data_IF_786167268338
#
_entry.id   IF_786167268338
#
_cell.length_a   1.000
_cell.length_b   1.000
_cell.length_c   1.000
_cell.angle_alpha   90.00
_cell.angle_beta   90.00
_cell.angle_gamma   90.00
#
_symmetry.space_group_name_H-M   'P 1'
#
loop_
_entity.id
_entity.type
_entity.pdbx_description
1 polymer ?
#
# COMPACT_ATOMS: atom_id res chain seq x y z
N UNK A 1 -1.82 -5.88 -4.26
CA UNK A 1 -3.46 -5.68 -4.70
C UNK A 1 -4.32 -6.39 -3.81
N UNK A 2 -5.51 -6.36 -3.20
CA UNK A 2 -6.31 -6.19 -2.18
C UNK A 2 -7.96 -7.08 -3.23
N UNK A 3 -7.50 -6.44 -4.17
CA UNK A 3 -8.87 -6.97 -5.00
C UNK A 3 -8.47 -7.25 -6.51
N UNK A 4 -9.57 -8.18 -7.61
CA UNK A 4 -8.96 -8.11 -8.79
C UNK A 4 -8.88 -7.22 -9.59
N UNK A 5 -9.46 -6.28 -9.81
CA UNK A 5 -9.15 -5.13 -11.10
C UNK A 5 -9.19 -3.84 -10.76
N UNK A 6 -8.83 -3.10 -11.43
CA UNK A 6 -8.27 -1.52 -11.55
C UNK A 6 -9.98 -0.91 -10.90
N UNK A 7 -9.68 -0.20 -10.17
CA UNK A 7 -10.29 0.66 -9.15
C UNK A 7 -10.62 2.19 -9.47
N UNK A 8 -11.94 2.70 -9.96
CA UNK A 8 -11.76 4.16 -10.08
C UNK A 8 -12.96 5.10 -8.98
N UNK A 9 -12.59 6.22 -9.37
CA UNK A 9 -13.03 6.70 -8.08
C UNK A 9 -14.87 7.45 -9.12
N UNK A 10 -15.79 6.63 -8.80
CA UNK A 10 -17.05 6.82 -9.36
C UNK A 10 -17.84 7.78 -8.17
N UNK A 11 -19.11 7.97 -8.48
CA UNK A 11 -19.46 9.07 -7.38
C UNK A 11 -19.96 9.22 -6.65
N UNK A 12 -19.96 7.58 -5.97
CA UNK A 12 -20.24 7.03 -4.34
C UNK A 12 -19.18 6.41 -4.24
N UNK A 13 -17.76 7.10 -4.63
CA UNK A 13 -16.26 6.33 -4.23
C UNK A 13 -15.90 5.44 -5.14
N UNK A 14 -14.48 4.94 -4.39
CA UNK A 14 -13.99 3.88 -4.95
C UNK A 14 -14.73 2.50 -5.83
N UNK A 15 -15.10 1.97 -7.18
CA UNK A 15 -15.62 0.98 -7.78
C UNK A 15 -14.59 0.56 -8.72
N UNK A 16 -14.62 -0.80 -8.88
CA UNK A 16 -14.10 -1.97 -9.51
C UNK A 16 -14.49 -1.51 -10.80
N UNK A 17 -13.90 -1.68 -12.07
CA UNK A 17 -13.87 -1.82 -13.27
C UNK A 17 -13.74 -3.04 -13.43
N UNK A 18 -14.54 -4.15 -13.51
CA UNK A 18 -14.61 -5.43 -13.65
C UNK A 18 -15.36 -6.34 -12.03
N UNK A 19 -15.15 -7.51 -12.07
CA UNK A 19 -15.50 -8.66 -11.60
C UNK A 19 -14.86 -8.44 -10.25
N UNK A 20 -15.67 -8.95 -9.09
CA UNK A 20 -15.24 -9.38 -7.91
C UNK A 20 -15.73 -7.54 -6.96
N UNK A 21 -15.01 -7.67 -5.90
CA UNK A 21 -15.30 -6.70 -4.40
C UNK A 21 -13.64 -6.21 -4.20
N UNK A 22 -14.32 -4.94 -3.68
CA UNK A 22 -13.29 -4.40 -3.07
C UNK A 22 -12.73 -5.45 -1.61
N UNK A 23 -11.40 -5.64 -1.88
CA UNK A 23 -10.63 -6.25 -0.19
C UNK A 23 -11.02 -7.36 -0.28
N UNK A 24 -11.50 -8.11 -1.17
CA UNK A 24 -11.80 -9.58 -1.13
C UNK A 24 -10.76 -10.15 -0.89
N UNK A 25 -9.46 -9.55 -0.73
CA UNK A 25 -8.31 -11.09 -0.44
C UNK A 25 -8.00 -10.30 1.15
N UNK A 26 -8.67 -9.28 1.55
CA UNK A 26 -8.27 -8.94 2.98
C UNK A 26 -8.31 -10.78 3.64
N UNK A 27 -9.49 -11.02 3.77
CA UNK A 27 -8.90 -12.33 4.88
C UNK A 27 -7.78 -12.94 4.57
N UNK A 28 -7.27 -13.00 3.53
CA UNK A 28 -5.35 -13.71 3.50
C UNK A 28 -5.03 -12.84 4.09
N UNK A 29 -4.62 -11.67 4.44
CA UNK A 29 -3.97 -11.11 4.88
C UNK A 29 -4.19 -10.43 6.31
N UNK A 30 -5.54 -10.87 7.03
CA UNK A 30 -5.91 -10.74 7.90
C UNK A 30 -5.37 -11.72 9.01
N UNK A 31 -5.15 -12.95 9.04
CA UNK A 31 -4.29 -13.84 9.84
C UNK A 31 -2.94 -13.51 10.33
N UNK A 32 -2.26 -13.55 9.09
CA UNK A 32 -0.95 -13.10 8.34
C UNK A 32 -0.76 -12.15 9.44
N UNK A 33 -1.24 -11.16 9.73
CA UNK A 33 -1.40 -9.95 10.75
C UNK A 33 -1.68 -10.29 12.37
N UNK A 34 -2.90 -10.97 12.30
CA UNK A 34 -3.23 -11.74 13.54
C UNK A 34 -1.74 -12.23 14.48
N UNK A 35 -1.05 -13.02 13.48
CA UNK A 35 0.10 -13.35 13.87
C UNK A 35 1.26 -12.73 14.47
N UNK A 36 1.48 -11.60 13.88
CA UNK A 36 2.27 -10.55 13.88
C UNK A 36 1.44 -9.00 14.69
N UNK A 37 1.12 -8.91 15.52
CA UNK A 37 0.33 -7.55 16.52
C UNK A 37 1.29 -6.80 16.10
N UNK A 38 2.54 -6.46 15.98
CA UNK A 38 3.42 -5.20 16.01
C UNK A 38 3.78 -4.70 14.04
N UNK A 39 2.89 -5.41 13.71
CA UNK A 39 3.02 -4.90 12.29
C UNK A 39 1.87 -3.98 12.28
N UNK A 40 2.51 -2.55 11.62
CA UNK A 40 1.58 -1.48 11.12
C UNK A 40 1.39 -1.33 9.28
N UNK A 41 0.46 -1.16 8.93
CA UNK A 41 -0.08 -0.75 7.71
C UNK A 41 -0.06 0.74 7.23
N UNK A 42 0.44 0.97 6.06
CA UNK A 42 0.86 2.08 5.41
C UNK A 42 0.01 2.05 3.85
N UNK A 43 -0.83 3.13 3.47
CA UNK A 43 -1.51 2.99 2.26
C UNK A 43 -0.83 3.61 0.79
N UNK A 44 -0.46 2.90 0.58
CA UNK A 44 -0.38 3.25 -0.71
C UNK A 44 -1.41 3.31 -1.89
N UNK A 45 -1.93 4.21 -2.03
CA UNK A 45 -2.73 4.15 -3.25
C UNK A 45 -3.42 5.38 -3.62
N UNK A 46 -4.26 5.38 -4.92
CA UNK A 46 -4.32 6.62 -5.89
C UNK A 46 -5.59 7.09 -5.27
N UNK A 47 -6.39 6.56 -4.20
CA UNK A 47 -7.80 7.32 -3.99
C UNK A 47 -7.87 7.99 -2.69
N UNK A 48 -6.11 8.23 -2.08
CA UNK A 48 -5.61 9.17 -1.20
C UNK A 48 -5.35 10.60 -1.87
N UNK A 49 -5.47 10.59 -2.73
CA UNK A 49 -5.62 12.02 -3.95
C UNK A 49 -6.87 12.37 -4.04
N UNK A 50 -8.01 11.98 -3.66
CA UNK A 50 -9.67 12.34 -3.87
C UNK A 50 -10.25 12.09 -2.81
N UNK A 51 -9.90 11.59 -1.93
CA UNK A 51 -10.34 11.42 -0.66
C UNK A 51 -9.53 11.87 0.93
N UNK A 52 -10.41 12.08 2.23
CA UNK A 52 -9.56 12.23 3.24
C UNK A 52 -9.16 10.83 3.88
N UNK A 53 -8.01 11.32 3.77
CA UNK A 53 -7.31 9.66 4.71
C UNK A 53 -7.89 8.89 5.66
N UNK A 54 -9.08 9.27 6.65
CA UNK A 54 -9.98 9.25 7.14
C UNK A 54 -10.71 7.92 6.30
N UNK A 55 -10.94 8.97 4.99
CA UNK A 55 -12.48 8.11 4.78
C UNK A 55 -11.72 6.76 3.86
N UNK A 56 -10.55 6.91 3.33
CA UNK A 56 -9.52 6.06 2.54
C UNK A 56 -9.41 5.25 3.66
N UNK A 57 -9.19 4.72 4.92
CA UNK A 57 -8.84 3.69 5.75
C UNK A 57 -10.15 3.18 6.26
N UNK A 58 -11.23 4.06 6.15
CA UNK A 58 -12.78 3.40 6.66
C UNK A 58 -13.16 2.40 5.92
N UNK A 59 -12.61 2.45 4.52
CA UNK A 59 -12.84 0.99 3.60
C UNK A 59 -13.07 -0.11 3.85
N UNK A 60 -11.04 0.05 4.85
CA UNK A 60 -10.81 -1.42 4.85
C UNK A 60 -11.71 -2.13 5.76
N UNK A 61 -11.72 -3.45 5.81
CA UNK A 61 -11.97 -4.28 7.02
C UNK A 61 -11.69 -3.84 8.23
N UNK A 62 -12.33 -3.84 9.06
CA UNK A 62 -11.46 -3.77 10.51
C UNK A 62 -10.58 -4.65 10.77
N UNK A 63 -10.69 -5.36 10.48
CA UNK A 63 -9.07 -6.20 10.93
C UNK A 63 -8.12 -5.98 10.43
N UNK A 64 -7.74 -5.15 8.77
CA UNK A 64 -6.80 -4.19 8.85
C UNK A 64 -6.96 -2.53 9.08
N UNK A 65 -8.22 -2.27 8.70
CA UNK A 65 -8.17 -0.84 9.19
C UNK A 65 -7.45 -0.52 10.58
N UNK A 66 -7.50 -0.86 11.55
CA UNK A 66 -6.90 -0.72 13.25
C UNK A 66 -5.77 -1.10 13.26
N UNK A 67 -4.86 -1.15 11.76
CA UNK A 67 -3.36 -1.33 11.88
C UNK A 67 -2.80 -0.32 10.81
N UNK A 68 -4.25 0.53 10.17
CA UNK A 68 -3.36 1.70 9.31
C UNK A 68 -2.74 2.94 9.91
N UNK A 69 -1.68 2.91 9.92
CA UNK A 69 -0.96 4.60 10.69
C UNK A 69 -0.56 5.47 10.29
N UNK A 70 -0.79 5.67 8.57
CA UNK A 70 -1.03 6.43 7.56
C UNK A 70 -0.85 6.02 6.37
N UNK A 71 -0.58 6.75 5.68
CA UNK A 71 -1.13 6.25 3.96
C UNK A 71 0.75 7.70 2.98
N UNK A 72 1.23 7.02 2.20
CA UNK A 72 2.41 7.29 1.26
C UNK A 72 1.88 8.83 1.12
N UNK A 73 0.68 9.33 0.90
CA UNK A 73 0.26 10.35 0.14
C UNK A 73 -0.26 11.15 1.15
N UNK A 74 0.34 11.70 2.67
CA UNK A 74 -0.84 12.58 3.13
C UNK A 74 0.16 13.69 3.48
N UNK A 75 -1.17 14.80 3.65
CA UNK A 75 -0.69 16.30 3.10
C UNK A 75 0.73 16.81 2.83
N UNK A 76 0.70 16.91 1.07
CA UNK A 76 1.81 17.66 0.39
C UNK A 76 2.14 19.17 1.20
N UNK A 77 0.91 19.99 1.52
CA UNK A 77 1.38 20.96 1.90
C UNK A 77 1.51 21.00 3.18
N UNK A 78 1.42 20.09 4.45
CA UNK A 78 2.30 20.23 6.09
C UNK A 78 3.21 19.80 5.66
N UNK A 79 4.05 19.01 4.59
CA UNK A 79 5.30 18.11 4.22
C UNK A 79 6.36 19.62 4.20
N UNK A 80 7.54 19.43 5.59
CA UNK A 80 8.80 20.30 5.47
C UNK A 80 9.37 20.31 3.99
N UNK A 81 8.90 19.04 3.22
CA UNK A 81 10.24 18.98 2.22
C UNK A 81 9.09 19.67 0.77
N UNK A 82 7.92 20.00 0.69
CA UNK A 82 7.55 20.68 -0.05
C UNK A 82 7.28 22.16 0.08
N UNK A 83 7.81 22.65 1.47
CA UNK A 83 8.17 23.97 1.54
C UNK A 83 9.79 24.10 1.05
N UNK A 84 10.31 23.43 0.91
CA UNK A 84 12.23 23.04 0.22
C UNK A 84 11.90 22.77 -1.41
N UNK A 85 10.68 22.97 -2.24
CA UNK A 85 10.45 22.76 -3.73
C UNK A 85 10.64 21.76 -4.03
N UNK A 86 9.76 20.45 -3.10
CA UNK A 86 9.14 19.29 -4.39
C UNK A 86 7.85 19.84 -4.82
N UNK A 87 8.05 20.07 -5.95
CA UNK A 87 6.53 20.41 -6.89
C UNK A 87 5.18 19.37 -6.61
N UNK A 88 3.92 20.00 -6.33
CA UNK A 88 2.91 19.18 -6.68
C UNK A 88 2.76 17.70 -8.13
N UNK A 89 3.75 18.19 -9.08
CA UNK A 89 3.58 17.46 -10.12
C UNK A 89 4.62 16.21 -9.82
N UNK A 90 5.91 16.28 -8.99
CA UNK A 90 6.56 15.08 -8.35
C UNK A 90 5.33 14.09 -7.85
N UNK A 91 4.17 14.47 -7.56
CA UNK A 91 3.18 13.20 -6.86
C UNK A 91 2.62 12.70 -7.60
N UNK A 92 2.44 13.46 -8.87
CA UNK A 92 1.67 13.03 -10.39
C UNK A 92 2.72 12.13 -10.99
N UNK A 93 3.86 12.49 -10.96
CA UNK A 93 4.51 11.63 -11.97
C UNK A 93 5.68 10.54 -10.95
N UNK A 94 5.86 10.76 -9.61
CA UNK A 94 6.38 9.86 -8.85
C UNK A 94 5.84 7.92 -8.85
N UNK A 95 7.05 7.28 -9.07
CA UNK A 95 6.27 5.79 -9.62
C UNK A 95 5.84 5.04 -7.91
N UNK A 96 5.06 4.48 -7.50
CA UNK A 96 4.68 3.93 -6.64
C UNK A 96 5.73 3.27 -5.39
N UNK A 97 7.34 3.36 -6.12
CA UNK A 97 8.39 2.55 -4.97
C UNK A 97 8.67 4.16 -4.59
N UNK A 98 8.92 5.34 -5.30
CA UNK A 98 9.50 6.11 -5.07
C UNK A 98 8.21 7.25 -4.03
N UNK A 99 7.00 6.80 -3.70
CA UNK A 99 6.26 7.30 -3.06
C UNK A 99 6.67 6.44 -1.34
N UNK A 100 6.69 4.92 -1.97
CA UNK A 100 6.89 3.96 -0.65
C UNK A 100 8.34 4.68 -0.17
N UNK A 101 9.63 5.11 -0.52
CA UNK A 101 10.80 5.02 -0.26
C UNK A 101 10.77 6.01 0.18
N UNK A 102 10.24 7.00 0.07
CA UNK A 102 9.91 8.23 0.61
C UNK A 102 9.18 8.43 2.25
N UNK A 103 8.59 7.97 2.59
CA UNK A 103 7.82 7.33 3.30
C UNK A 103 8.72 6.62 4.50
N UNK A 104 9.52 5.48 4.00
CA UNK A 104 10.68 4.65 4.59
C UNK A 104 11.59 5.44 5.21
N UNK A 105 12.41 6.72 3.97
CA UNK A 105 13.47 7.58 4.74
C UNK A 105 12.62 8.20 5.53
N UNK A 106 11.53 8.76 5.70
CA UNK A 106 10.70 10.03 6.56
C UNK A 106 11.01 9.22 8.20
N UNK A 107 10.47 8.37 8.07
CA UNK A 107 10.00 7.27 9.31
C UNK A 107 11.20 6.33 9.82
N UNK A 108 12.34 6.86 8.86
CA UNK A 108 13.60 5.75 9.04
C UNK A 108 13.10 4.62 9.36
N UNK A 109 12.20 3.75 8.64
CA UNK A 109 11.92 2.53 8.77
C UNK A 109 12.63 1.42 8.63
N UNK A 110 13.49 0.57 9.02
CA UNK A 110 14.34 -0.92 8.87
C UNK A 110 14.22 -1.90 8.22
N UNK A 111 12.61 -2.58 8.79
CA UNK A 111 11.94 -3.58 8.50
C UNK A 111 10.60 -3.10 7.95
N UNK A 112 10.44 -3.12 6.74
CA UNK A 112 9.04 -2.85 5.78
C UNK A 112 8.97 -3.75 4.47
N UNK A 113 7.94 -3.90 4.25
CA UNK A 113 7.40 -4.88 2.63
C UNK A 113 6.60 -4.03 2.18
N UNK A 114 6.62 -3.71 0.98
CA UNK A 114 5.12 -3.43 0.31
C UNK A 114 4.32 -4.75 -0.78
N UNK A 115 3.61 -4.60 -0.78
CA UNK A 115 2.58 -5.19 -1.14
C UNK A 115 1.60 -4.56 -2.74
N UNK A 116 2.82 -4.88 -3.91
CA UNK A 116 1.91 -3.78 -4.95
C UNK A 116 2.44 -4.82 -6.41
N UNK A 117 1.04 -4.46 -7.14
CA UNK A 117 1.25 -4.98 -8.50
C UNK A 117 2.31 -4.11 -9.60
N UNK A 118 2.94 -3.08 -9.24
CA UNK A 118 3.58 -2.32 -9.72
C UNK A 118 5.27 -2.71 -9.01
N UNK A 119 5.84 -3.04 -9.84
CA UNK A 119 7.41 -3.26 -9.76
C UNK A 119 8.31 -1.80 -10.90
N UNK A 120 7.90 -0.67 -10.76
CA UNK A 120 8.12 -0.01 -11.79
C UNK A 120 9.38 1.05 -10.69
N UNK A 121 10.20 1.29 -11.26
CA UNK A 121 11.12 2.07 -10.62
C UNK A 121 12.32 1.36 -9.31
N UNK A 122 11.67 -0.03 -9.12
CA UNK A 122 12.06 -0.44 -7.76
C UNK A 122 13.48 -0.88 -7.93
N UNK A 123 14.25 -0.20 -7.17
CA UNK A 123 16.12 -0.13 -7.04
C UNK A 123 16.21 -1.87 -6.65
N UNK A 124 17.53 -2.35 -7.13
CA UNK A 124 17.75 -3.77 -6.56
C UNK A 124 17.86 -4.21 -5.35
N UNK A 125 18.30 -3.21 -4.33
CA UNK A 125 18.30 -3.49 -3.48
C UNK A 125 17.23 -3.50 -2.17
N UNK A 126 16.09 -2.92 -2.36
CA UNK A 126 14.87 -2.76 -2.23
C UNK A 126 13.86 -4.19 -2.93
N UNK A 127 14.41 -4.67 -4.04
CA UNK A 127 13.74 -5.81 -5.08
C UNK A 127 12.99 -6.75 -3.72
N UNK A 128 13.95 -7.44 -2.75
CA UNK A 128 13.30 -8.31 -2.14
C UNK A 128 12.30 -8.05 -0.92
N UNK A 129 12.28 -6.66 -0.80
CA UNK A 129 10.76 -5.92 -0.43
C UNK A 129 9.58 -5.78 -0.66
N UNK A 130 9.53 -6.03 -2.20
CA UNK A 130 8.41 -5.86 -2.89
C UNK A 130 7.84 -7.79 -2.93
N UNK A 131 6.96 -8.13 -2.55
CA UNK A 131 5.74 -8.57 -2.55
C UNK A 131 5.33 -8.36 -4.01
N UNK A 132 5.84 -8.59 -5.41
CA UNK A 132 4.90 -8.55 -7.00
C UNK A 132 3.85 -9.10 -6.53
N UNK A 133 2.84 -8.64 -6.51
CA UNK A 133 1.59 -9.16 -6.74
C UNK A 133 1.11 -9.02 -8.49
N UNK A 134 0.14 -9.90 -8.83
CA UNK A 134 -0.28 -10.19 -9.96
C UNK A 134 -1.76 -8.62 -9.92
N UNK A 135 -1.58 -7.88 -11.19
CA UNK A 135 -3.06 -6.77 -10.69
C UNK A 135 -4.33 -7.61 -10.67
N UNK A 136 -4.76 -9.06 -11.38
CA UNK A 136 -6.00 -9.82 -11.15
C UNK A 136 -6.04 -10.86 -10.41
N UNK A 137 -4.83 -11.03 -9.47
CA UNK A 137 -5.04 -11.83 -8.47
C UNK A 137 -4.33 -11.39 -6.94
N UNK A 138 -3.48 -10.74 -7.33
CA UNK A 138 -3.16 -9.88 -6.12
C UNK A 138 -2.91 -10.58 -5.03
N UNK A 139 -3.12 -10.64 -3.91
CA UNK A 139 -2.55 -11.34 -2.56
C UNK A 139 -3.88 -12.67 -2.22
N UNK A 140 -4.34 -13.51 -3.31
CA UNK A 140 -5.15 -14.47 -3.47
C UNK A 140 -3.83 -15.82 -4.28
N UNK A 141 -3.05 -14.67 -4.77
CA UNK A 141 -1.65 -15.31 -5.20
C UNK A 141 -0.50 -16.66 -3.96
N UNK A 142 -0.76 -18.18 -3.09
CA UNK A 142 0.35 -18.79 -2.63
C UNK A 142 1.52 -18.35 -2.37
N UNK A 143 2.08 -17.95 -3.63
CA UNK A 143 3.31 -17.79 -3.46
C UNK A 143 3.75 -16.22 -2.77
N UNK A 144 2.59 -15.44 -3.39
CA UNK A 144 2.79 -14.03 -2.50
C UNK A 144 2.41 -13.94 -1.11
N UNK A 145 1.45 -14.70 -0.79
CA UNK A 145 1.13 -14.96 0.98
C UNK A 145 2.61 -15.59 1.46
N UNK A 146 2.66 -16.79 0.97
CA UNK A 146 4.07 -17.12 1.84
C UNK A 146 5.39 -16.37 1.51
N UNK A 147 5.83 -15.71 0.49
CA UNK A 147 7.15 -14.59 0.91
C UNK A 147 6.25 -13.90 1.79
N UNK A 148 5.28 -13.15 1.74
CA UNK A 148 4.88 -12.02 3.16
C UNK A 148 5.08 -12.46 4.33
N UNK A 149 4.68 -14.17 4.62
CA UNK A 149 4.90 -14.90 5.73
C UNK A 149 6.05 -15.09 5.89
N UNK A 150 7.29 -15.18 5.09
CA UNK A 150 8.66 -15.28 5.11
C UNK A 150 9.21 -14.07 6.06
N UNK A 151 8.74 -12.85 4.80
CA UNK A 151 9.17 -11.21 5.14
C UNK A 151 8.76 -10.99 6.91
N UNK A 152 7.17 -11.00 7.51
CA UNK A 152 6.95 -11.15 8.52
C UNK A 152 7.42 -11.86 10.05
N UNK A 153 7.64 -13.06 9.69
CA UNK A 153 8.80 -14.07 10.36
C UNK A 153 10.46 -13.29 11.16
N UNK A 154 10.61 -12.28 9.83
CA UNK A 154 11.98 -11.87 10.49
C UNK A 154 13.22 -12.75 9.83
N UNK A 155 12.88 -13.53 9.02
CA UNK A 155 13.92 -14.57 8.53
C UNK A 155 14.73 -13.54 7.72
N UNK A 156 16.23 -13.22 7.85
CA UNK A 156 17.26 -12.55 6.97
C UNK A 156 17.50 -13.01 5.97
#
# INVERSE_FOLDING_TARGET
MLHPSQVVMGEHGPALIGDGALFMWADNLAPLLAAHPHVQLVLSTSWARHLPFEQVRDFLPVALRRRVVGSTWHRIQTDPAFSHGLPYSYWQDATRYQQVRRWVTLHRLRRWASIDDDADGWADADRPRLIHTRADSGLSDPAALSRLAELLRGQP
#
